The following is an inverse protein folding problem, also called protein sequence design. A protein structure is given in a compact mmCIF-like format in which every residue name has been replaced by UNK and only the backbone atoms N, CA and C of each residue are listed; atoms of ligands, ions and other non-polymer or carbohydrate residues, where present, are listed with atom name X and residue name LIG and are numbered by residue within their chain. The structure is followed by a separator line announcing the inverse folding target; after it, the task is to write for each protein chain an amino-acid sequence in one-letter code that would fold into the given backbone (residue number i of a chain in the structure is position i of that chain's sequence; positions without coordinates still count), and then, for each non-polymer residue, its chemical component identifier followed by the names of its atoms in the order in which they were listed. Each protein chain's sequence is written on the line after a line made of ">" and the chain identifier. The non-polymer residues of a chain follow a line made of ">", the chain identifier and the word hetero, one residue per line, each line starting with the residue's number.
data_IF_141590009109
#
_entry.id   IF_141590009109
#
_cell.length_a   1.000
_cell.length_b   1.000
_cell.length_c   1.000
_cell.angle_alpha   90.00
_cell.angle_beta   90.00
_cell.angle_gamma   90.00
#
_symmetry.space_group_name_H-M   'P 1'
#
loop_
_entity.id
_entity.type
_entity.pdbx_description
1 polymer ?
#
# COMPACT_ATOMS: atom_id res chain seq x y z
N UNK A 1 12.93 15.45 -6.54
CA UNK A 1 12.01 14.70 -5.44
C UNK A 1 11.46 13.56 -6.07
N UNK A 2 11.71 11.88 -5.84
CA UNK A 2 11.44 10.93 -6.81
C UNK A 2 9.75 10.20 -6.73
N UNK A 3 9.64 9.57 -6.96
CA UNK A 3 8.24 9.37 -7.31
C UNK A 3 7.88 8.46 -6.14
N UNK A 4 9.02 7.43 -5.47
CA UNK A 4 8.84 7.02 -4.64
C UNK A 4 9.18 7.41 -3.09
N UNK A 5 10.40 8.72 -2.99
CA UNK A 5 9.74 9.33 -2.03
C UNK A 5 8.35 10.15 -1.46
N UNK A 6 7.84 10.61 -2.78
CA UNK A 6 6.36 10.97 -2.61
C UNK A 6 5.58 10.05 -2.50
N UNK A 7 5.48 8.81 -2.72
CA UNK A 7 5.01 8.36 -2.52
C UNK A 7 4.57 7.79 -1.29
N UNK A 8 6.09 7.76 -0.35
CA UNK A 8 6.60 6.96 1.26
C UNK A 8 6.32 8.38 2.53
N UNK A 9 6.06 9.30 1.17
CA UNK A 9 5.27 10.43 2.72
C UNK A 9 4.11 10.60 2.74
N UNK A 10 3.40 9.97 1.45
CA UNK A 10 2.08 9.93 1.42
C UNK A 10 1.58 8.77 2.39
N UNK A 11 2.41 7.42 2.26
CA UNK A 11 1.90 6.37 3.36
C UNK A 11 1.96 6.95 4.69
N UNK A 12 2.76 7.20 4.62
CA UNK A 12 3.52 7.84 6.45
C UNK A 12 2.52 8.95 6.87
N UNK A 13 2.10 9.47 6.45
CA UNK A 13 0.63 10.69 6.55
C UNK A 13 -0.23 9.99 6.93
N UNK A 14 -0.61 8.96 6.02
CA UNK A 14 -2.08 8.08 5.93
C UNK A 14 -1.70 7.13 7.27
N UNK A 15 -0.61 6.16 7.58
CA UNK A 15 -0.11 5.67 9.21
C UNK A 15 -0.41 6.13 9.61
N UNK A 16 0.36 7.68 10.10
CA UNK A 16 0.09 8.35 11.26
C UNK A 16 -1.22 8.55 11.71
N UNK A 17 -2.13 9.17 10.23
CA UNK A 17 -3.64 9.21 10.17
C UNK A 17 -4.95 8.00 11.22
N UNK A 18 -4.34 7.03 10.54
CA UNK A 18 -4.87 5.88 10.60
C UNK A 18 -4.36 5.40 12.09
N UNK A 19 -3.19 5.34 12.44
CA UNK A 19 -2.90 5.34 14.21
C UNK A 19 -3.79 6.47 15.10
N UNK A 20 -3.70 6.80 14.55
CA UNK A 20 -4.44 8.07 15.35
C UNK A 20 -5.81 7.78 15.70
N UNK A 21 -6.40 7.10 14.62
CA UNK A 21 -7.84 6.99 14.21
C UNK A 21 -8.34 5.44 15.21
N UNK A 22 -6.98 5.01 15.37
CA UNK A 22 -6.88 3.81 16.25
C UNK A 22 -7.12 2.16 15.12
N UNK A 23 -6.87 2.63 13.91
CA UNK A 23 -7.06 1.82 13.31
C UNK A 23 -6.46 0.24 13.16
N UNK A 24 -6.65 -0.85 12.96
CA UNK A 24 -5.54 -1.89 13.24
C UNK A 24 -4.53 -2.39 12.11
N UNK A 25 -3.84 -2.85 12.01
CA UNK A 25 -2.78 -2.79 10.92
C UNK A 25 -3.28 -3.03 9.53
N UNK A 26 -4.78 -4.22 9.39
CA UNK A 26 -5.29 -4.17 8.58
C UNK A 26 -5.78 -2.84 8.29
N UNK A 27 -6.65 -2.30 9.00
CA UNK A 27 -7.19 -0.60 8.72
C UNK A 27 -6.44 -0.07 8.11
N UNK A 28 -5.45 0.23 8.27
CA UNK A 28 -3.84 1.23 8.22
C UNK A 28 -3.18 1.02 6.75
N UNK A 29 -3.25 -0.61 6.49
CA UNK A 29 -3.36 -0.95 4.77
C UNK A 29 -4.44 -0.37 3.95
N UNK A 30 -5.22 -0.99 4.37
CA UNK A 30 -6.63 -0.40 3.73
C UNK A 30 -6.55 0.72 3.37
N UNK A 31 -6.02 1.81 4.30
CA UNK A 31 -6.20 3.21 4.11
C UNK A 31 -5.24 3.36 3.33
N UNK A 32 -3.82 3.15 3.35
CA UNK A 32 -3.03 3.54 2.24
C UNK A 32 -3.26 2.76 1.05
N UNK A 33 -4.16 1.83 0.96
CA UNK A 33 -4.06 1.22 -0.51
C UNK A 33 -5.09 2.20 -1.30
N UNK A 34 -6.49 2.82 -0.15
CA UNK A 34 -7.41 3.16 -0.57
C UNK A 34 -7.12 4.99 -1.18
N UNK A 35 -6.08 5.55 -0.02
CA UNK A 35 -5.50 6.85 -0.39
C UNK A 35 -4.56 6.88 -1.63
N UNK A 36 -4.62 5.93 -2.64
CA UNK A 36 -3.63 6.40 -3.75
C UNK A 36 -3.84 7.51 -4.63
N UNK A 37 -2.82 8.24 -4.73
CA UNK A 37 -2.95 9.91 -5.04
C UNK A 37 -3.06 9.71 -6.82
N UNK A 38 -2.69 8.44 -7.49
CA UNK A 38 -2.39 8.81 -8.64
C UNK A 38 -3.75 8.29 -9.23
N UNK A 39 -4.74 8.86 -10.27
CA UNK A 39 -5.61 8.01 -10.41
C UNK A 39 -4.62 7.23 -11.90
N UNK A 40 -3.67 7.23 -12.22
CA UNK A 40 -3.31 6.87 -13.65
C UNK A 40 -2.38 5.08 -12.71
N UNK A 41 -2.81 3.60 -12.88
CA UNK A 41 -2.21 2.68 -12.71
C UNK A 41 -1.03 2.77 -13.71
N UNK A 42 -0.56 3.64 -14.36
CA UNK A 42 0.35 2.87 -15.14
C UNK A 42 1.34 4.00 -15.13
N UNK A 43 2.92 3.38 -15.84
CA UNK A 43 4.34 4.12 -15.44
C UNK A 43 4.74 4.01 -14.37
N UNK A 44 6.21 4.74 -14.09
CA UNK A 44 7.25 4.84 -13.32
C UNK A 44 6.39 4.97 -11.62
N UNK A 45 5.29 5.94 -11.84
CA UNK A 45 4.51 6.36 -10.42
C UNK A 45 4.11 4.93 -9.67
N UNK A 46 3.97 3.87 -10.44
CA UNK A 46 2.71 3.03 -10.22
C UNK A 46 3.82 2.08 -9.47
N UNK A 47 5.07 1.37 -10.17
CA UNK A 47 6.01 1.37 -9.83
C UNK A 47 6.78 1.48 -8.81
N UNK A 48 7.00 2.76 -8.86
CA UNK A 48 7.60 3.40 -7.04
C UNK A 48 6.71 3.78 -5.92
N UNK A 49 5.37 3.42 -6.31
CA UNK A 49 4.41 3.13 -5.18
C UNK A 49 4.45 1.53 -4.72
N UNK A 50 4.49 0.52 -5.98
CA UNK A 50 3.99 -0.50 -5.51
C UNK A 50 5.63 -1.24 -4.98
N UNK A 51 6.58 -0.50 -4.62
CA UNK A 51 8.23 -0.47 -4.34
C UNK A 51 8.32 -0.20 -2.71
N UNK A 52 7.67 1.23 -2.71
CA UNK A 52 7.34 1.84 -1.39
C UNK A 52 6.95 1.08 -0.41
N UNK A 53 5.71 0.57 -1.29
CA UNK A 53 4.79 0.02 -0.45
C UNK A 53 4.63 -1.72 0.29
N UNK A 54 5.51 -2.04 -0.34
CA UNK A 54 6.16 -3.38 -0.31
C UNK A 54 7.23 -3.12 0.87
N UNK A 55 7.92 -1.88 1.27
CA UNK A 55 8.81 -1.85 1.89
C UNK A 55 8.43 -1.42 3.02
N UNK A 56 7.64 -0.35 3.12
CA UNK A 56 7.06 0.49 4.33
C UNK A 56 5.61 -0.90 5.08
N UNK A 57 5.36 -2.05 4.22
CA UNK A 57 4.20 -2.96 5.08
C UNK A 57 5.31 -3.80 5.54
N UNK A 58 6.48 -4.05 5.03
CA UNK A 58 7.48 -4.84 5.49
C UNK A 58 8.07 -4.08 6.79
N UNK A 59 8.46 -2.62 7.10
CA UNK A 59 9.17 -1.98 8.22
C UNK A 59 7.67 -1.57 9.10
N UNK A 60 6.41 -1.84 9.01
CA UNK A 60 5.59 -1.55 10.07
C UNK A 60 4.55 -2.82 10.18
N UNK A 61 4.97 -4.30 9.63
CA UNK A 61 4.52 -5.15 10.13
C UNK A 61 3.08 -5.30 10.08
N UNK A 62 2.72 -4.55 8.43
CA UNK A 62 1.47 -3.94 8.10
C UNK A 62 1.00 -5.65 7.23
N UNK A 63 -0.44 -6.46 7.33
CA UNK A 63 -0.96 -7.41 6.40
C UNK A 63 -0.66 -6.81 4.77
N UNK A 64 0.27 -7.34 4.09
CA UNK A 64 0.12 -7.39 3.13
C UNK A 64 -1.44 -7.91 2.27
N UNK A 65 -2.27 -7.59 2.04
CA UNK A 65 -2.89 -8.19 1.19
C UNK A 65 -2.45 -8.86 -0.12
N UNK A 66 -2.19 -10.33 -0.11
CA UNK A 66 -2.03 -10.44 -0.82
C UNK A 66 -3.10 -10.41 -2.01
N UNK A 67 -2.54 -10.13 -3.20
CA UNK A 67 -3.36 -9.82 -4.33
C UNK A 67 -3.93 -11.41 -4.25
N UNK A 68 -5.53 -11.42 -3.73
CA UNK A 68 -6.35 -12.93 -3.55
C UNK A 68 -5.35 -13.76 -5.32
N UNK A 69 -4.80 -14.63 -4.92
CA UNK A 69 -4.02 -15.34 -5.81
C UNK A 69 -5.25 -16.01 -6.36
N UNK A 70 -5.60 -15.73 -7.84
CA UNK A 70 -6.46 -16.57 -8.19
C UNK A 70 -7.13 -17.93 -7.94
N UNK A 71 -8.17 -18.14 -7.62
CA UNK A 71 -8.26 -20.14 -7.60
C UNK A 71 -7.18 -20.60 -7.94
N UNK A 72 -6.62 -21.21 -7.35
CA UNK A 72 -5.57 -22.55 -7.82
C UNK A 72 -7.08 -23.43 -7.32
N UNK A 73 -7.85 -23.42 -8.54
CA UNK A 73 -9.10 -24.25 -8.66
C UNK A 73 -9.17 -24.74 -10.14
N UNK A 74 -7.68 -25.37 -10.50
CA UNK A 74 -8.33 -25.68 -12.09
C UNK A 74 -7.48 -26.83 -12.12
N UNK A 75 -7.99 -28.00 -11.44
CA UNK A 75 -8.01 -29.47 -11.66
C UNK A 75 -9.33 -30.02 -11.47
N UNK A 76 -9.48 -30.11 -12.81
CA UNK A 76 -10.69 -30.77 -13.04
C UNK A 76 -10.54 -31.49 -14.60
#
# INVERSE_FOLDING_TARGET
>A
MTWYARSWQHMHQVHEQAKSDGADAAGTAKAIDDSYPFSERSGWAYKAWSAARRDFFRKYQLPLRRARKGGADLFG
#
